data_IF_981937367809
#
_entry.id   IF_981937367809
#
_cell.length_a   1.000
_cell.length_b   1.000
_cell.length_c   1.000
_cell.angle_alpha   90.00
_cell.angle_beta   90.00
_cell.angle_gamma   90.00
#
_symmetry.space_group_name_H-M   'P 1'
#
loop_
_entity.id
_entity.type
_entity.pdbx_description
1 polymer ?
#
# COMPACT_ATOMS: atom_id res chain seq x y z
N UNK A 1 42.71 -4.99 2.84
CA UNK A 1 41.52 -4.80 2.02
C UNK A 1 39.97 -5.88 2.00
N UNK A 2 39.91 -6.61 2.54
CA UNK A 2 38.28 -7.18 2.35
C UNK A 2 37.45 -6.38 4.08
N UNK A 3 37.67 -5.81 4.57
CA UNK A 3 37.34 -4.93 5.82
C UNK A 3 36.74 -3.93 5.03
N UNK A 4 36.62 -2.84 4.59
CA UNK A 4 36.43 -2.00 3.40
C UNK A 4 35.09 -1.98 2.88
N UNK A 5 35.13 -3.04 2.11
CA UNK A 5 34.75 -3.84 1.19
C UNK A 5 33.23 -4.46 1.66
N UNK A 6 32.99 -4.86 2.95
CA UNK A 6 32.16 -5.94 3.99
C UNK A 6 31.08 -4.37 4.54
N UNK A 7 32.33 -3.76 5.38
CA UNK A 7 31.04 -3.05 5.84
C UNK A 7 30.70 -1.73 4.72
N UNK A 8 31.21 -2.19 3.67
CA UNK A 8 30.01 -0.97 2.92
C UNK A 8 29.12 -1.81 1.87
N UNK A 9 29.08 -2.79 2.12
CA UNK A 9 28.22 -3.75 1.68
C UNK A 9 27.14 -3.74 2.87
N UNK A 10 27.68 -3.59 4.02
CA UNK A 10 26.37 -3.78 5.45
C UNK A 10 25.98 -2.53 5.40
N UNK A 11 26.67 -1.45 5.46
CA UNK A 11 26.15 0.12 5.09
C UNK A 11 24.93 0.22 3.98
N UNK A 12 25.21 -0.38 2.79
CA UNK A 12 24.37 -0.50 1.69
C UNK A 12 23.34 -1.27 1.89
N UNK A 13 23.39 -2.48 2.61
CA UNK A 13 22.45 -3.17 2.83
C UNK A 13 21.52 -2.87 3.92
N UNK A 14 21.73 -1.79 4.68
CA UNK A 14 20.78 -1.28 6.25
C UNK A 14 20.55 -0.11 5.57
N UNK A 15 21.09 0.38 4.42
CA UNK A 15 20.47 1.67 3.85
C UNK A 15 18.83 1.42 2.98
N UNK A 16 19.03 -0.09 2.37
CA UNK A 16 17.92 -0.77 1.41
C UNK A 16 16.94 -0.37 2.29
N UNK A 17 17.31 -1.20 3.87
CA UNK A 17 16.08 -1.68 4.90
C UNK A 17 15.49 -0.29 5.38
N UNK A 18 15.73 1.30 5.07
CA UNK A 18 15.46 2.35 5.71
C UNK A 18 14.45 2.45 4.95
N UNK A 19 14.18 2.08 3.50
CA UNK A 19 13.48 2.94 2.23
C UNK A 19 12.22 2.54 2.49
N UNK A 20 11.66 2.37 2.79
CA UNK A 20 10.43 1.10 3.03
C UNK A 20 8.92 1.87 3.47
N UNK A 21 8.90 3.13 4.53
CA UNK A 21 8.07 4.01 5.04
C UNK A 21 7.38 4.98 4.18
N UNK A 22 6.51 4.53 4.01
CA UNK A 22 5.60 6.40 3.42
C UNK A 22 4.10 5.70 3.93
N UNK A 23 3.29 6.90 4.71
CA UNK A 23 2.07 6.74 4.97
C UNK A 23 1.26 6.90 3.70
N UNK A 24 0.28 6.43 3.89
CA UNK A 24 -1.00 5.94 3.17
C UNK A 24 -1.41 8.32 2.77
N UNK A 25 -1.29 8.59 1.57
CA UNK A 25 -1.80 9.66 1.51
C UNK A 25 -2.99 10.07 1.86
N UNK A 26 -3.69 11.44 2.46
CA UNK A 26 -4.87 11.73 3.24
C UNK A 26 -6.24 12.07 2.33
N UNK A 27 -5.76 12.06 0.64
CA UNK A 27 -6.38 11.90 -0.36
C UNK A 27 -6.00 10.85 -1.29
N UNK A 28 -7.06 10.24 -2.15
CA UNK A 28 -6.38 9.70 -3.26
C UNK A 28 -7.68 9.92 -4.25
N UNK A 29 -6.97 9.83 -5.51
CA UNK A 29 -8.18 9.38 -6.73
C UNK A 29 -8.87 8.42 -6.68
N UNK A 30 -10.12 8.37 -6.78
CA UNK A 30 -11.22 6.89 -7.31
C UNK A 30 -10.62 6.58 -8.61
N UNK A 31 -10.62 5.53 -9.05
CA UNK A 31 -10.37 4.89 -10.38
C UNK A 31 -11.93 4.11 -10.69
N UNK A 32 -12.36 3.49 -9.71
CA UNK A 32 -13.22 2.54 -9.80
C UNK A 32 -14.69 2.44 -8.47
N UNK A 33 -15.51 2.32 -8.70
CA UNK A 33 -16.61 1.81 -7.52
C UNK A 33 -16.96 0.29 -7.77
N UNK A 34 -16.96 -0.08 -6.84
CA UNK A 34 -17.44 -1.50 -6.67
C UNK A 34 -19.00 -1.70 -6.06
N UNK A 35 -18.98 -1.17 -5.18
CA UNK A 35 -20.26 -0.98 -4.32
C UNK A 35 -20.40 -0.01 -3.48
N UNK A 36 -21.43 0.06 -2.53
CA UNK A 36 -21.91 1.37 -1.54
C UNK A 36 -20.95 1.32 -0.72
N UNK A 37 -19.91 0.48 -0.50
CA UNK A 37 -18.88 0.63 1.00
C UNK A 37 -17.19 0.70 0.36
N UNK A 38 -16.88 -0.22 -0.91
CA UNK A 38 -15.84 -0.65 -1.34
C UNK A 38 -15.62 0.02 -3.35
N UNK A 39 -14.12 0.85 -2.69
CA UNK A 39 -13.87 1.56 -3.84
C UNK A 39 -12.30 0.95 -4.73
N UNK A 40 -12.22 1.46 -5.86
CA UNK A 40 -10.56 1.70 -6.43
C UNK A 40 -10.08 2.42 -5.89
N UNK A 41 -8.49 2.84 -6.02
CA UNK A 41 -7.92 4.20 -5.46
C UNK A 41 -6.98 4.07 -6.53
N UNK A 42 -6.12 5.10 -7.09
CA UNK A 42 -4.96 5.12 -7.83
C UNK A 42 -3.99 4.30 -7.17
N UNK A 43 -3.14 3.72 -8.12
CA UNK A 43 -2.01 2.42 -7.26
C UNK A 43 -3.36 1.30 -7.63
N UNK A 44 -4.19 0.80 -7.46
CA UNK A 44 -4.56 0.04 -7.58
C UNK A 44 -5.50 -1.01 -6.37
N UNK A 45 -5.52 0.24 -5.12
CA UNK A 45 -5.98 -0.42 -3.80
C UNK A 45 -6.95 -0.46 -3.84
N UNK A 46 -7.54 -1.71 -3.16
CA UNK A 46 -9.07 -1.93 -2.76
C UNK A 46 -9.11 -1.14 -1.34
N UNK A 47 -10.41 -0.18 -1.35
CA UNK A 47 -10.75 0.28 -0.47
C UNK A 47 -11.76 0.07 -0.03
N UNK A 48 -12.16 -0.16 1.28
CA UNK A 48 -13.44 -0.38 2.33
C UNK A 48 -13.63 0.36 3.63
N UNK A 49 -14.76 0.93 3.43
CA UNK A 49 -15.13 2.40 4.58
C UNK A 49 -15.72 1.31 5.99
N UNK A 50 -15.09 2.01 6.65
CA UNK A 50 -15.04 1.49 8.10
C UNK A 50 -16.60 1.88 8.33
N UNK A 51 -17.04 1.11 8.74
CA UNK A 51 -18.55 1.57 9.64
C UNK A 51 -19.56 1.95 8.70
N UNK A 52 -19.11 1.59 7.40
CA UNK A 52 -20.13 1.73 6.40
C UNK A 52 -20.37 0.38 6.13
N UNK A 53 -21.87 -0.51 5.91
CA UNK A 53 -22.32 -1.81 5.18
C UNK A 53 -23.01 -1.79 4.38
N UNK A 54 -22.80 -1.63 2.77
CA UNK A 54 -23.99 -1.81 2.12
C UNK A 54 -24.35 -3.10 1.05
N UNK A 55 -25.64 -3.02 0.81
CA UNK A 55 -26.07 -4.33 -0.12
C UNK A 55 -24.99 -4.34 -0.97
N UNK A 56 -24.17 -5.70 -1.69
CA UNK A 56 -23.54 -6.41 -2.24
C UNK A 56 -23.72 -6.08 -3.58
N UNK A 57 -23.43 -5.76 -4.48
CA UNK A 57 -23.49 -5.50 -6.14
C UNK A 57 -23.26 -6.95 -6.62
N UNK A 58 -22.61 -7.81 -6.16
CA UNK A 58 -22.29 -9.54 -6.27
C UNK A 58 -22.27 -9.76 -5.15
N UNK A 59 -23.86 -10.18 -4.88
CA UNK A 59 -23.57 -11.13 -3.49
C UNK A 59 -23.02 -12.42 -4.26
N UNK A 60 -22.09 -13.23 -3.02
CA UNK A 60 -21.64 -14.56 -3.71
C UNK A 60 -22.59 -15.33 -2.61
N UNK A 61 -23.05 -16.31 -3.94
CA UNK A 61 -24.42 -17.19 -3.78
C UNK A 61 -23.78 -18.30 -2.75
#
# INVERSE_FOLDING_TARGET
MSNKAEFLAIILFLLLLICGCTSPPDTALVIQVIDGDTIVIEGGYRVRYIGIDTPEIHPQL
#
